data_IF_273737394839
#
_entry.id   IF_273737394839
#
_cell.length_a   1.000
_cell.length_b   1.000
_cell.length_c   1.000
_cell.angle_alpha   90.00
_cell.angle_beta   90.00
_cell.angle_gamma   90.00
#
_symmetry.space_group_name_H-M   'P 1'
#
loop_
_entity.id
_entity.type
_entity.pdbx_description
1 polymer ?
#
# COMPACT_ATOMS: atom_id res chain seq x y z
N UNK A 1 -35.44 48.51 27.58
CA UNK A 1 -35.86 47.16 26.96
C UNK A 1 -34.87 46.86 25.35
N UNK A 2 -33.65 46.10 26.44
CA UNK A 2 -32.66 45.47 25.74
C UNK A 2 -33.31 43.79 24.89
N UNK A 3 -33.43 43.94 23.93
CA UNK A 3 -33.47 42.39 23.47
C UNK A 3 -32.10 41.46 23.25
N UNK A 4 -31.90 40.49 24.02
CA UNK A 4 -30.49 39.64 23.60
C UNK A 4 -30.47 38.90 22.74
N UNK A 5 -29.92 38.80 21.78
CA UNK A 5 -30.05 38.16 20.53
C UNK A 5 -28.83 36.61 21.22
N UNK A 6 -29.83 35.93 21.35
CA UNK A 6 -28.62 34.70 21.49
C UNK A 6 -28.32 33.58 20.13
N UNK A 7 -27.18 34.36 19.88
CA UNK A 7 -26.20 33.54 18.90
C UNK A 7 -26.16 32.03 19.31
N UNK A 8 -27.22 31.39 18.63
CA UNK A 8 -26.91 29.71 18.62
C UNK A 8 -26.06 29.07 17.82
N UNK A 9 -24.43 28.92 18.18
CA UNK A 9 -23.31 28.75 17.57
C UNK A 9 -23.59 26.54 17.43
N UNK A 10 -24.02 26.69 16.39
CA UNK A 10 -24.58 25.13 15.69
C UNK A 10 -22.98 24.74 15.83
N UNK A 11 -22.13 24.31 16.62
CA UNK A 11 -20.83 23.65 16.15
C UNK A 11 -21.34 21.99 15.79
N UNK A 12 -21.40 21.86 14.56
CA UNK A 12 -21.29 20.80 13.42
C UNK A 12 -20.62 20.03 13.87
N UNK A 13 -20.92 18.91 14.54
CA UNK A 13 -19.83 17.98 14.88
C UNK A 13 -19.20 17.00 13.61
N UNK A 14 -18.49 16.85 13.02
CA UNK A 14 -18.15 16.15 11.95
C UNK A 14 -18.07 14.76 12.36
N UNK A 15 -18.63 13.92 12.48
CA UNK A 15 -18.71 12.83 13.20
C UNK A 15 -18.25 11.42 11.71
N UNK A 16 -16.91 11.69 11.87
CA UNK A 16 -16.06 10.43 10.85
C UNK A 16 -16.26 9.15 10.99
N UNK A 17 -17.09 8.53 9.87
CA UNK A 17 -17.66 7.14 9.83
C UNK A 17 -16.49 6.61 9.40
N UNK A 18 -16.26 5.12 10.26
CA UNK A 18 -15.29 4.24 10.08
C UNK A 18 -15.43 3.75 8.02
N UNK A 19 -14.72 4.34 7.25
CA UNK A 19 -14.72 4.28 6.11
C UNK A 19 -14.74 2.26 5.88
N UNK A 20 -15.88 1.65 4.92
CA UNK A 20 -16.01 0.16 5.20
C UNK A 20 -14.74 -0.40 3.58
N UNK A 21 -13.94 -0.97 4.10
CA UNK A 21 -12.52 -1.54 3.01
C UNK A 21 -12.90 -3.03 2.66
N UNK A 22 -12.36 -3.27 1.49
CA UNK A 22 -12.07 -4.80 1.17
C UNK A 22 -10.73 -4.95 0.99
N UNK A 23 -10.39 -6.01 1.44
CA UNK A 23 -8.68 -6.14 1.72
C UNK A 23 -8.65 -7.61 -0.09
N UNK A 24 -7.68 -7.30 -0.33
CA UNK A 24 -6.82 -7.61 -1.39
C UNK A 24 -5.83 -7.28 -2.10
N UNK A 25 -4.79 -8.51 -1.99
CA UNK A 25 -3.43 -8.44 -2.55
C UNK A 25 -2.62 -7.88 -1.41
N UNK A 26 -3.16 -7.74 -0.18
CA UNK A 26 -1.90 -6.90 0.99
C UNK A 26 -2.77 -5.19 0.65
N UNK A 27 -3.56 -5.07 0.20
CA UNK A 27 -4.16 -3.63 -0.08
C UNK A 27 -5.87 -3.62 0.33
N UNK A 28 -5.53 -2.64 1.31
CA UNK A 28 -7.16 -1.91 1.49
C UNK A 28 -7.44 -1.28 1.16
N UNK A 29 -9.00 -1.32 -0.08
CA UNK A 29 -9.37 -0.59 -0.86
C UNK A 29 -11.01 -0.10 -0.12
N UNK A 30 -11.01 1.18 -0.23
CA UNK A 30 -12.14 1.81 -0.10
C UNK A 30 -13.45 1.59 -0.87
N UNK A 31 -14.77 1.84 -0.41
CA UNK A 31 -15.40 1.58 -1.52
C UNK A 31 -15.71 2.70 -2.52
N UNK A 32 -15.83 2.09 -3.98
CA UNK A 32 -16.57 3.40 -4.65
C UNK A 32 -17.42 4.04 -4.44
N UNK A 33 -18.72 3.15 -3.50
CA UNK A 33 -20.36 3.55 -3.56
C UNK A 33 -19.80 4.74 -2.37
N UNK A 34 -18.69 4.66 -1.68
CA UNK A 34 -18.51 6.11 -0.27
C UNK A 34 -18.20 7.29 -1.05
N UNK A 35 -17.77 7.03 -2.16
CA UNK A 35 -17.73 8.10 -3.35
C UNK A 35 -18.40 9.25 -3.96
N UNK A 36 -19.68 8.77 -3.81
CA UNK A 36 -20.89 9.28 -5.00
C UNK A 36 -21.02 10.93 -4.94
N UNK A 37 -21.23 11.01 -6.51
CA UNK A 37 -21.79 12.70 -5.86
C UNK A 37 -20.34 13.92 -5.94
N UNK A 38 -18.98 12.59 -6.04
CA UNK A 38 -18.12 14.10 -6.41
C UNK A 38 -17.19 13.86 -7.57
N UNK A 39 -17.28 14.46 -8.30
CA UNK A 39 -16.36 15.03 -9.25
C UNK A 39 -14.97 14.59 -9.50
N UNK A 40 -14.03 14.05 -10.13
CA UNK A 40 -12.98 14.34 -10.47
C UNK A 40 -11.67 15.05 -9.93
N UNK A 41 -12.79 16.44 -10.42
CA UNK A 41 -11.91 17.78 -9.68
C UNK A 41 -12.34 17.71 -8.15
N UNK A 42 -13.17 17.28 -7.88
CA UNK A 42 -13.21 17.48 -6.17
C UNK A 42 -12.27 16.26 -5.68
N UNK A 43 -12.18 14.86 -6.37
CA UNK A 43 -11.35 14.57 -5.59
C UNK A 43 -9.92 14.44 -5.81
N UNK A 44 -9.53 15.43 -7.03
CA UNK A 44 -7.76 16.15 -7.30
C UNK A 44 -7.60 16.92 -6.21
N UNK A 45 -9.00 17.92 -5.54
CA UNK A 45 -8.56 18.74 -4.55
C UNK A 45 -8.01 18.40 -3.39
N UNK A 46 -8.23 16.79 -2.85
CA UNK A 46 -7.72 15.92 -2.00
C UNK A 46 -6.87 15.00 -2.08
N UNK A 47 -6.75 14.79 -3.22
CA UNK A 47 -5.22 13.95 -3.85
C UNK A 47 -4.54 14.39 -4.84
N UNK A 48 -3.37 14.67 -4.98
CA UNK A 48 -2.89 14.83 -5.77
C UNK A 48 -3.08 13.78 -6.74
N UNK A 49 -2.70 14.13 -8.58
CA UNK A 49 -3.35 13.44 -9.41
C UNK A 49 -2.03 13.14 -10.19
N UNK A 50 -0.96 13.34 -9.51
CA UNK A 50 0.25 12.80 -9.80
C UNK A 50 1.00 11.68 -9.57
N UNK A 51 1.00 12.31 -7.97
CA UNK A 51 1.23 10.96 -7.01
C UNK A 51 -0.10 9.76 -6.49
N UNK A 52 -1.17 10.23 -6.37
CA UNK A 52 -1.92 9.76 -6.31
C UNK A 52 -2.16 10.14 -4.26
N UNK A 53 -0.92 10.60 -3.95
CA UNK A 53 -1.46 10.68 -2.11
C UNK A 53 -2.66 11.78 -1.92
N UNK A 54 -3.20 11.47 -0.94
CA UNK A 54 -4.43 11.85 -0.48
C UNK A 54 -4.20 12.39 1.00
N UNK A 55 -4.16 13.60 1.20
CA UNK A 55 -4.51 14.23 2.41
C UNK A 55 -5.57 15.11 3.23
N UNK A 56 -6.65 14.66 3.57
CA UNK A 56 -7.91 15.56 4.58
C UNK A 56 -8.98 14.73 3.80
N UNK A 57 -10.30 15.26 4.38
CA UNK A 57 -11.70 14.78 4.07
C UNK A 57 -12.18 14.60 2.73
N UNK A 58 -12.56 13.37 1.94
CA UNK A 58 -13.08 12.79 0.86
C UNK A 58 -14.59 12.80 0.81
N UNK A 59 -15.44 14.31 1.32
CA UNK A 59 -16.99 13.96 1.66
C UNK A 59 -16.82 13.93 3.17
N UNK A 60 -17.55 12.39 3.58
CA UNK A 60 -17.34 12.05 5.13
C UNK A 60 -16.04 11.33 5.57
N UNK A 61 -15.25 11.27 4.73
CA UNK A 61 -14.36 10.18 5.00
C UNK A 61 -12.83 10.85 5.17
N UNK A 62 -12.30 10.58 5.85
CA UNK A 62 -10.90 11.00 6.39
C UNK A 62 -9.94 9.75 5.29
N UNK A 63 -9.37 10.72 4.19
CA UNK A 63 -8.76 9.41 3.16
C UNK A 63 -7.33 10.12 3.44
N UNK A 64 -6.53 10.65 4.25
CA UNK A 64 -5.48 10.83 4.53
C UNK A 64 -4.88 9.33 4.62
N UNK A 65 -3.60 9.55 4.22
CA UNK A 65 -2.47 7.96 3.66
C UNK A 65 -3.02 6.79 2.76
N UNK A 66 -4.16 7.39 2.15
CA UNK A 66 -4.58 6.75 1.35
C UNK A 66 -3.91 7.17 -0.19
N UNK A 67 -3.75 6.49 -1.32
CA UNK A 67 -3.89 6.82 -2.81
C UNK A 67 -4.97 6.24 -3.41
N UNK A 68 -4.94 7.58 -3.88
CA UNK A 68 -6.14 7.84 -5.39
C UNK A 68 -5.83 6.52 -6.78
N UNK A 69 -5.55 5.97 -7.07
CA UNK A 69 -5.76 4.38 -7.57
C UNK A 69 -5.29 5.09 -9.34
N UNK A 70 -4.43 4.69 -9.95
CA UNK A 70 -3.98 4.72 -11.54
C UNK A 70 -4.63 3.69 -11.90
N UNK A 71 -4.98 3.57 -13.16
CA UNK A 71 -5.51 2.48 -14.19
C UNK A 71 -4.82 1.28 -14.29
N UNK A 72 -3.30 1.08 -13.99
CA UNK A 72 -2.57 0.22 -13.69
C UNK A 72 -2.75 -0.38 -12.53
N UNK A 73 -3.25 0.11 -11.14
CA UNK A 73 -3.91 -0.15 -10.08
C UNK A 73 -4.94 -0.67 -10.30
N UNK A 74 -5.55 -0.50 -10.78
CA UNK A 74 -7.22 -0.62 -10.81
C UNK A 74 -7.66 -2.16 -11.89
N UNK A 75 -6.50 -2.34 -12.47
CA UNK A 75 -6.10 -3.49 -13.60
C UNK A 75 -5.84 -4.44 -12.77
N UNK A 76 -4.54 -4.30 -11.54
CA UNK A 76 -4.30 -5.25 -11.15
C UNK A 76 -5.02 -5.55 -10.07
N UNK A 77 -5.76 -4.73 -9.20
CA UNK A 77 -7.11 -5.31 -8.80
C UNK A 77 -8.31 -6.31 -9.41
N UNK A 78 -8.67 -5.61 -10.65
CA UNK A 78 -8.99 -6.52 -11.32
C UNK A 78 -8.76 -8.36 -11.50
N UNK A 79 -7.23 -8.41 -12.11
CA UNK A 79 -6.86 -9.58 -12.23
C UNK A 79 -6.32 -10.20 -11.27
N UNK A 80 -6.49 -9.65 -10.18
CA UNK A 80 -6.58 -10.57 -8.84
C UNK A 80 -7.73 -11.37 -8.67
N UNK A 81 -8.66 -11.23 -9.20
CA UNK A 81 -9.77 -12.10 -9.62
C UNK A 81 -9.63 -13.24 -10.67
N UNK A 82 -8.95 -13.13 -11.08
CA UNK A 82 -8.03 -14.08 -12.51
C UNK A 82 -9.11 -13.90 -13.87
N UNK A 83 -9.13 -13.01 -14.46
CA UNK A 83 -9.14 -12.44 -15.62
C UNK A 83 -8.16 -12.89 -16.83
N UNK A 84 -8.47 -13.19 -17.79
CA UNK A 84 -8.00 -13.71 -18.69
C UNK A 84 -8.35 -13.56 -20.00
N UNK A 85 -7.00 -12.64 -21.03
CA UNK A 85 -5.56 -12.44 -20.73
C UNK A 85 -6.05 -11.08 -19.66
N UNK A 86 -5.13 -11.00 -19.00
CA UNK A 86 -4.70 -9.92 -18.13
C UNK A 86 -4.77 -9.14 -18.38
N UNK A 87 -5.28 -7.63 -18.23
CA UNK A 87 -5.69 -6.40 -18.09
C UNK A 87 -4.21 -5.75 -17.98
N UNK A 88 -3.52 -5.55 -19.12
CA UNK A 88 -2.17 -4.68 -19.43
C UNK A 88 -2.45 -3.22 -19.56
N UNK A 89 -3.56 -2.44 -19.99
CA UNK A 89 -3.59 -1.34 -20.08
C UNK A 89 -4.88 -0.56 -20.12
N UNK A 90 -5.67 0.54 -20.63
CA UNK A 90 -6.91 0.82 -20.21
C UNK A 90 -7.68 0.02 -21.64
N UNK A 91 -7.65 -0.86 -21.06
CA UNK A 91 -8.69 -2.28 -22.40
C UNK A 91 -9.94 -2.35 -21.42
N UNK A 92 -11.08 -3.41 -22.21
CA UNK A 92 -12.24 -3.91 -22.05
C UNK A 92 -11.87 -5.08 -22.45
N UNK A 93 -12.19 -6.27 -21.32
CA UNK A 93 -12.49 -7.68 -22.02
C UNK A 93 -13.92 -8.03 -21.16
N UNK A 94 -14.92 -8.83 -21.84
CA UNK A 94 -16.39 -8.75 -21.67
C UNK A 94 -16.39 -10.29 -21.62
N UNK A 95 -16.98 -10.94 -21.04
CA UNK A 95 -17.12 -12.46 -20.96
C UNK A 95 -18.52 -13.00 -20.42
N UNK A 96 -19.33 -14.10 -21.08
CA UNK A 96 -20.44 -14.73 -20.92
C UNK A 96 -20.85 -15.44 -19.50
N UNK A 97 -21.00 -15.08 -18.52
CA UNK A 97 -21.02 -16.43 -17.03
C UNK A 97 -19.60 -16.02 -16.71
N UNK A 98 -18.93 -15.43 -16.58
CA UNK A 98 -17.51 -15.68 -15.69
C UNK A 98 -17.41 -15.78 -14.46
N UNK A 99 -16.39 -16.19 -14.07
CA UNK A 99 -16.03 -16.45 -12.99
C UNK A 99 -15.76 -15.85 -12.00
N UNK A 100 -14.93 -14.47 -12.54
CA UNK A 100 -14.57 -13.50 -12.18
C UNK A 100 -14.67 -12.35 -11.34
N UNK A 101 -16.01 -11.96 -12.44
CA UNK A 101 -17.08 -10.99 -11.99
C UNK A 101 -18.30 -11.37 -10.25
N UNK A 102 -18.23 -12.11 -10.51
CA UNK A 102 -19.36 -12.50 -9.23
C UNK A 102 -18.20 -13.07 -7.99
N UNK A 103 -17.13 -13.16 -8.20
CA UNK A 103 -15.63 -13.46 -7.37
C UNK A 103 -15.49 -12.14 -6.82
N UNK A 104 -15.53 -11.13 -7.91
CA UNK A 104 -15.36 -9.63 -7.33
C UNK A 104 -16.29 -9.03 -6.49
N UNK A 105 -17.42 -9.20 -6.99
CA UNK A 105 -18.35 -8.67 -5.95
C UNK A 105 -18.55 -10.01 -4.61
N UNK A 106 -18.36 -11.05 -4.30
CA UNK A 106 -18.72 -12.04 -3.46
C UNK A 106 -17.14 -11.88 -2.60
N UNK A 107 -16.20 -10.53 -2.93
CA UNK A 107 -14.76 -10.38 -2.14
C UNK A 107 -14.90 -9.62 -1.23
N UNK A 108 -16.49 -8.93 -1.21
CA UNK A 108 -17.33 -7.27 -0.65
C UNK A 108 -17.31 -6.06 -1.13
N UNK A 109 -17.03 -6.13 -2.60
CA UNK A 109 -17.18 -4.87 -3.24
C UNK A 109 -18.88 -4.41 -3.44
N UNK A 110 -19.18 -3.26 -2.98
CA UNK A 110 -20.68 -3.06 -3.21
C UNK A 110 -21.12 -2.18 -4.68
N UNK A 111 -22.14 -2.62 -5.41
CA UNK A 111 -22.96 -1.98 -6.58
C UNK A 111 -22.53 -0.62 -6.19
N UNK A 112 -22.31 0.75 -6.88
CA UNK A 112 -22.04 2.03 -7.10
C UNK A 112 -23.71 2.12 -7.55
N UNK A 113 -24.48 1.59 -7.88
CA UNK A 113 -26.32 2.09 -8.68
C UNK A 113 -25.70 2.17 -10.10
N UNK A 114 -25.12 2.08 -10.84
CA UNK A 114 -25.83 1.74 -12.26
C UNK A 114 -26.35 0.13 -12.04
N UNK A 115 -27.30 -0.02 -13.41
CA UNK A 115 -28.03 -0.76 -13.55
C UNK A 115 -27.56 -2.11 -13.49
N UNK A 116 -27.84 -2.94 -12.64
CA UNK A 116 -27.43 -4.41 -12.32
C UNK A 116 -26.22 -4.39 -10.64
N UNK A 117 -25.68 -5.59 -11.16
CA UNK A 117 -24.31 -5.93 -10.31
C UNK A 117 -23.38 -4.86 -11.09
N UNK A 118 -23.04 -3.53 -10.38
CA UNK A 118 -21.95 -3.22 -11.19
C UNK A 118 -21.19 -1.56 -10.24
N UNK A 119 -19.86 -1.50 -10.32
CA UNK A 119 -19.23 -0.29 -10.03
C UNK A 119 -18.73 0.04 -11.17
N UNK A 120 -18.41 1.28 -10.91
CA UNK A 120 -18.00 2.44 -12.23
C UNK A 120 -17.15 3.62 -11.23
N UNK A 121 -16.04 3.62 -10.85
CA UNK A 121 -15.38 4.29 -10.29
C UNK A 121 -13.90 5.38 -11.03
N UNK A 122 -13.93 6.47 -10.82
CA UNK A 122 -13.13 7.30 -11.05
C UNK A 122 -11.64 6.81 -10.67
N UNK A 123 -10.40 6.78 -11.12
CA UNK A 123 -9.13 6.80 -11.44
C UNK A 123 -8.75 7.99 -11.30
N UNK A 124 -6.95 7.97 -11.01
CA UNK A 124 -6.41 9.13 -11.10
C UNK A 124 -5.73 9.57 -12.92
N UNK A 125 -6.16 8.82 -13.52
CA UNK A 125 -5.91 8.76 -14.71
C UNK A 125 -6.19 9.54 -15.46
N UNK A 126 -6.32 10.70 -16.50
CA UNK A 126 -6.79 11.40 -17.61
C UNK A 126 -6.59 10.81 -18.43
N UNK A 127 -7.78 10.86 -19.69
CA UNK A 127 -7.49 10.85 -20.78
C UNK A 127 -7.41 11.66 -22.02
N UNK A 128 -6.93 11.43 -23.11
CA UNK A 128 -6.59 12.54 -24.16
C UNK A 128 -7.99 12.49 -24.92
N UNK A 129 -9.34 11.80 -24.78
CA UNK A 129 -10.14 11.74 -25.72
C UNK A 129 -11.55 11.85 -25.22
N UNK A 130 -12.77 12.48 -25.95
CA UNK A 130 -13.99 12.81 -25.24
C UNK A 130 -14.23 12.74 -24.22
N UNK A 131 -14.25 12.19 -23.27
CA UNK A 131 -14.07 12.17 -21.63
C UNK A 131 -12.49 11.90 -21.00
N UNK A 132 -12.35 13.14 -20.71
CA UNK A 132 -10.98 13.18 -19.96
C UNK A 132 -10.33 12.22 -18.49
N UNK A 133 -11.58 11.75 -17.88
CA UNK A 133 -11.08 10.85 -16.84
C UNK A 133 -11.50 9.28 -17.24
N UNK A 134 -10.68 8.61 -16.84
CA UNK A 134 -10.70 6.78 -17.11
C UNK A 134 -11.08 6.75 -15.34
N UNK A 135 -12.76 6.13 -15.73
CA UNK A 135 -13.30 5.61 -14.62
C UNK A 135 -13.74 3.64 -15.02
N UNK A 136 -12.43 3.38 -14.36
CA UNK A 136 -12.52 1.67 -14.46
C UNK A 136 -13.96 0.95 -13.66
N UNK A 137 -14.61 -0.06 -14.58
CA UNK A 137 -15.92 -0.67 -14.11
C UNK A 137 -15.78 -2.10 -14.42
N UNK A 138 -16.52 -2.51 -13.31
CA UNK A 138 -16.65 -4.14 -13.22
C UNK A 138 -18.23 -4.34 -13.26
N UNK A 139 -18.84 -5.24 -14.26
CA UNK A 139 -20.14 -5.45 -14.56
C UNK A 139 -20.29 -6.64 -14.28
N UNK A 140 -21.02 -7.94 -13.60
CA UNK A 140 -21.39 -9.05 -13.03
C UNK A 140 -23.11 -8.74 -13.66
N UNK A 141 -23.10 -9.32 -14.97
CA UNK A 141 -24.43 -9.52 -15.32
C UNK A 141 -25.22 -10.92 -15.06
N UNK A 142 -26.78 -10.56 -14.95
CA UNK A 142 -27.42 -11.84 -14.71
C UNK A 142 -26.69 -13.39 -15.73
N UNK A 143 -26.83 -14.25 -14.82
CA UNK A 143 -26.72 -15.45 -15.67
C UNK A 143 -27.56 -15.54 -16.92
N UNK A 144 -26.38 -15.95 -18.18
CA UNK A 144 -26.74 -15.87 -19.46
C UNK A 144 -26.15 -14.59 -19.74
N UNK A 145 -25.60 -13.37 -19.42
CA UNK A 145 -25.49 -12.33 -20.15
C UNK A 145 -24.42 -12.16 -19.75
N UNK A 146 -23.78 -11.11 -20.42
CA UNK A 146 -22.24 -10.55 -20.42
C UNK A 146 -21.52 -9.62 -19.24
N UNK A 147 -20.55 -10.18 -18.64
CA UNK A 147 -19.64 -9.29 -17.15
C UNK A 147 -18.75 -8.78 -18.33
N UNK A 148 -18.20 -7.72 -17.62
CA UNK A 148 -17.36 -6.93 -18.23
C UNK A 148 -16.60 -5.97 -17.10
N UNK A 149 -14.94 -6.06 -17.29
CA UNK A 149 -14.19 -5.66 -16.57
C UNK A 149 -13.50 -4.37 -17.96
N UNK A 150 -13.55 -3.28 -17.79
CA UNK A 150 -13.47 -1.68 -18.52
C UNK A 150 -12.53 -0.73 -17.98
N UNK A 151 -10.98 -0.34 -17.96
CA UNK A 151 -10.74 0.44 -17.27
C UNK A 151 -10.60 1.39 -18.53
N UNK A 152 -11.02 1.59 -20.10
CA UNK A 152 -11.22 1.99 -21.23
C UNK A 152 -12.47 3.03 -20.74
N UNK A 153 -13.25 2.90 -19.92
CA UNK A 153 -14.77 3.65 -19.36
C UNK A 153 -13.86 5.39 -19.39
N UNK A 154 -14.73 6.07 -19.98
CA UNK A 154 -15.17 7.15 -19.52
C UNK A 154 -15.72 8.37 -19.38
N UNK A 155 -15.33 9.17 -18.72
CA UNK A 155 -16.33 10.55 -17.48
C UNK A 155 -16.02 11.61 -17.63
N UNK A 156 -17.24 12.86 -17.58
CA UNK A 156 -16.16 14.11 -17.68
C UNK A 156 -15.64 14.17 -16.37
N UNK A 157 -15.01 15.34 -16.02
CA UNK A 157 -14.34 15.25 -15.12
C UNK A 157 -15.29 16.09 -14.13
N UNK A 158 -15.98 17.24 -14.97
CA UNK A 158 -16.20 17.65 -13.80
C UNK A 158 -17.65 17.71 -13.45
N UNK A 159 -18.39 16.24 -13.42
CA UNK A 159 -19.72 15.93 -13.30
C UNK A 159 -19.52 15.06 -12.24
N UNK A 160 -20.35 15.64 -11.44
CA UNK A 160 -20.76 14.85 -9.97
C UNK A 160 -21.19 13.40 -9.78
N UNK A 161 -21.59 12.57 -10.93
CA UNK A 161 -22.34 11.56 -11.40
C UNK A 161 -22.48 10.90 -9.98
N UNK A 162 -23.84 10.43 -9.64
CA UNK A 162 -24.27 9.67 -8.83
C UNK A 162 -23.96 8.20 -8.74
N UNK A 163 -23.70 7.68 -9.41
CA UNK A 163 -23.28 6.30 -9.73
C UNK A 163 -21.64 6.24 -10.16
N UNK A 164 -21.01 7.15 -9.96
CA UNK A 164 -19.39 7.10 -10.37
C UNK A 164 -19.18 7.26 -9.06
N UNK A 165 -18.11 6.30 -8.21
CA UNK A 165 -17.03 6.77 -7.31
C UNK A 165 -15.45 6.98 -7.22
N UNK A 166 -15.31 6.39 -6.91
CA UNK A 166 -13.53 6.84 -6.50
C UNK A 166 -12.27 5.84 -6.28
N UNK A 167 -11.68 5.04 -6.77
CA UNK A 167 -10.54 4.02 -6.28
C UNK A 167 -9.39 4.42 -5.54
N UNK A 168 -9.62 4.08 -4.15
CA UNK A 168 -8.56 4.53 -3.10
C UNK A 168 -8.35 3.44 -2.37
N UNK A 169 -6.80 3.05 -2.51
CA UNK A 169 -5.91 2.08 -1.79
C UNK A 169 -5.22 2.34 -0.24
N UNK A 170 -4.79 1.94 0.35
CA UNK A 170 -3.69 1.93 1.21
C UNK A 170 -3.19 0.45 1.45
N UNK A 171 -1.89 0.08 1.52
CA UNK A 171 -0.99 -0.64 1.43
C UNK A 171 -1.59 -0.85 3.23
N UNK A 172 -1.46 -2.37 3.36
CA UNK A 172 -1.71 -2.73 4.40
C UNK A 172 -0.09 -3.15 5.03
N UNK A 173 0.15 -2.28 6.32
CA UNK A 173 1.78 -2.56 6.39
C UNK A 173 2.03 -4.28 6.49
N UNK A 174 2.94 -4.89 6.23
CA UNK A 174 3.54 -6.31 6.52
C UNK A 174 3.71 -6.18 7.54
N UNK A 175 3.53 -7.34 8.55
CA UNK A 175 3.95 -7.29 9.96
C UNK A 175 5.63 -7.26 9.83
N UNK A 176 6.15 -6.77 10.43
CA UNK A 176 7.67 -7.21 10.38
C UNK A 176 8.04 -8.03 10.99
N UNK A 177 8.55 -8.98 10.33
CA UNK A 177 8.61 -10.25 10.79
C UNK A 177 9.24 -9.96 12.51
N UNK A 178 9.04 -11.08 13.27
CA UNK A 178 9.93 -11.08 14.78
C UNK A 178 11.32 -10.74 14.99
N UNK A 179 11.88 -9.94 15.50
CA UNK A 179 12.78 -10.00 15.47
C UNK A 179 13.71 -11.18 14.92
N UNK A 180 14.85 -11.63 14.51
CA UNK A 180 15.78 -12.56 14.43
C UNK A 180 16.02 -13.16 16.28
N UNK A 181 15.69 -14.65 16.11
CA UNK A 181 16.49 -14.71 17.54
C UNK A 181 17.69 -14.49 17.40
N UNK A 182 18.04 -13.91 18.53
CA UNK A 182 19.63 -13.11 18.45
C UNK A 182 20.37 -14.59 18.55
N UNK A 183 21.38 -14.17 17.82
CA UNK A 183 22.36 -15.25 17.42
C UNK A 183 22.88 -16.06 18.81
N UNK A 184 22.84 -17.40 18.79
CA UNK A 184 23.86 -18.05 19.97
C UNK A 184 24.69 -17.44 20.20
N UNK A 185 25.18 -17.04 21.39
CA UNK A 185 26.57 -16.15 22.41
C UNK A 185 27.95 -17.15 21.35
N UNK A 186 27.70 -16.43 20.51
CA UNK A 186 29.48 -16.33 19.83
C UNK A 186 30.36 -17.39 21.49
N UNK A 187 30.80 -18.59 21.25
CA UNK A 187 31.25 -19.25 22.01
C UNK A 187 32.72 -18.59 21.64
N UNK A 188 33.11 -17.44 22.69
CA UNK A 188 34.44 -16.92 22.55
C UNK A 188 35.45 -17.86 23.01
N UNK A 189 36.23 -18.17 22.38
CA UNK A 189 37.26 -19.40 22.41
C UNK A 189 38.03 -19.10 23.30
N UNK A 190 37.66 -19.94 24.73
CA UNK A 190 38.48 -19.64 25.99
C UNK A 190 39.71 -19.61 25.30
N UNK A 191 40.19 -18.86 25.39
CA UNK A 191 41.96 -18.77 25.11
C UNK A 191 42.90 -19.21 26.57
N UNK A 192 42.63 -20.46 26.29
CA UNK A 192 43.27 -21.36 27.01
C UNK A 192 44.67 -21.89 26.47
N UNK A 193 45.48 -22.18 27.09
CA UNK A 193 46.47 -23.18 27.04
C UNK A 193 47.73 -22.23 26.03
N UNK A 194 47.25 -21.72 24.83
CA UNK A 194 48.32 -21.16 23.59
C UNK A 194 49.33 -19.97 24.15
N UNK A 195 48.50 -18.98 24.69
CA UNK A 195 49.40 -18.13 25.28
C UNK A 195 50.23 -17.96 26.71
N UNK A 196 49.77 -18.99 27.24
CA UNK A 196 50.76 -19.15 28.46
C UNK A 196 51.71 -20.16 28.32
N UNK A 197 51.65 -20.88 27.21
CA UNK A 197 52.93 -22.09 26.46
C UNK A 197 54.20 -20.90 25.94
N UNK A 198 53.80 -19.64 25.27
CA UNK A 198 54.50 -19.17 24.78
C UNK A 198 55.54 -17.84 25.66
N UNK A 199 54.43 -17.74 26.72
CA UNK A 199 55.20 -16.99 27.66
C UNK A 199 56.56 -18.05 28.69
N UNK A 200 55.99 -18.98 28.68
CA UNK A 200 56.92 -20.32 29.53
C UNK A 200 57.73 -20.58 29.43
N UNK A 201 58.00 -20.48 27.33
CA UNK A 201 59.37 -20.85 26.70
C UNK A 201 60.07 -19.25 26.94
N UNK A 202 59.52 -18.52 26.56
CA UNK A 202 60.40 -17.60 26.23
C UNK A 202 61.48 -17.11 28.14
N UNK A 203 60.82 -17.16 29.32
CA UNK A 203 61.38 -17.25 30.58
C UNK A 203 62.16 -18.50 30.46
N UNK A 204 62.26 -19.80 29.88
CA UNK A 204 63.27 -20.89 29.96
C UNK A 204 64.84 -20.55 28.98
N UNK A 205 64.17 -20.00 27.76
CA UNK A 205 65.37 -19.35 26.71
C UNK A 205 66.16 -18.20 27.51
N UNK A 206 65.78 -17.48 28.69
CA UNK A 206 66.33 -16.21 29.35
C UNK A 206 67.12 -17.09 30.43
N UNK A 207 66.50 -18.30 31.04
CA UNK A 207 67.10 -19.03 32.26
C UNK A 207 68.43 -19.45 31.26
N UNK A 208 68.48 -20.28 30.73
CA UNK A 208 69.77 -21.03 30.15
C UNK A 208 70.48 -20.17 29.38
N UNK A 209 70.96 -18.81 28.75
CA UNK A 209 72.07 -17.90 28.84
C UNK A 209 73.30 -17.96 29.40
N UNK A 210 73.99 -18.69 29.04
CA UNK A 210 75.53 -19.18 29.71
C UNK A 210 76.40 -17.54 29.84
N UNK A 211 76.44 -17.15 31.17
CA UNK A 211 77.47 -16.28 31.24
C UNK A 211 78.63 -16.66 31.20
N UNK A 212 79.09 -16.34 29.87
CA UNK A 212 79.85 -15.80 29.21
C UNK A 212 80.89 -14.80 29.73
N UNK A 213 81.73 -15.44 30.87
CA UNK A 213 83.28 -14.50 31.45
C UNK A 213 83.58 -14.26 30.71
N UNK A 214 83.57 -12.73 30.53
CA UNK A 214 85.01 -11.83 29.67
C UNK A 214 86.13 -12.26 30.63
N UNK A 215 86.94 -13.30 30.11
CA UNK A 215 88.56 -12.96 30.56
C UNK A 215 89.27 -11.87 29.89
N UNK A 216 88.85 -11.04 30.89
CA UNK A 216 90.12 -9.81 30.53
C UNK A 216 91.63 -10.40 30.65
N UNK A 217 92.03 -10.25 29.08
CA UNK A 217 93.67 -10.38 28.91
C UNK A 217 94.20 -9.45 29.11
N UNK A 218 94.79 -9.19 30.00
CA UNK A 218 96.04 -8.25 29.91
C UNK A 218 96.78 -8.24 29.37
N UNK A 219 97.60 -7.36 28.39
CA UNK A 219 98.48 -7.14 27.50
C UNK A 219 99.40 -6.07 28.30
N UNK A 220 100.84 -6.90 28.55
CA UNK A 220 101.92 -6.11 28.54
C UNK A 220 103.21 -5.87 27.81
#
# INVERSE_FOLDING_TARGET
MFSRAFLLVITTMVVSIPAKAVEVDSREWLQPMEFLNLSWLDVAAICDSNTGACNGMLGAIDVTGYTWANVNDVNALFNSFGISPPLVGPESISEIDSAWAPAFFAAGFISTGCSGTCIIAMSRDTKNIGFPVAAPTMIDGADGLQDTADSNFGAPEDNPASDIGAWLFRDIPTPSPPPAPAPPPVAVPTSSAITLLFTALALLAIALRPISGKRSRAIR
#
